data_IF_142630999802
#
_entry.id   IF_142630999802
#
_cell.length_a   1.000
_cell.length_b   1.000
_cell.length_c   1.000
_cell.angle_alpha   90.00
_cell.angle_beta   90.00
_cell.angle_gamma   90.00
#
_symmetry.space_group_name_H-M   'P 1'
#
loop_
_entity.id
_entity.type
_entity.pdbx_description
1 polymer ?
#
# COMPACT_ATOMS: atom_id res chain seq x y z
N UNK A 1 -18.26 32.23 24.83
CA UNK A 1 -17.94 32.48 23.67
C UNK A 1 -16.63 31.29 23.22
N UNK A 2 -17.60 30.22 22.98
CA UNK A 2 -16.10 29.22 22.85
C UNK A 2 -16.07 29.45 21.45
N UNK A 3 -14.67 29.25 21.29
CA UNK A 3 -13.89 29.25 19.77
C UNK A 3 -13.71 28.16 19.26
N UNK A 4 -15.12 27.71 18.27
CA UNK A 4 -14.71 26.57 17.56
C UNK A 4 -13.69 26.74 16.57
N UNK A 5 -12.73 25.89 17.02
CA UNK A 5 -11.53 25.60 16.25
C UNK A 5 -12.07 25.18 14.78
N UNK A 6 -12.21 25.74 13.99
CA UNK A 6 -12.35 24.87 12.11
C UNK A 6 -10.85 24.53 12.47
N UNK A 7 -10.71 22.97 12.63
CA UNK A 7 -9.82 22.03 12.13
C UNK A 7 -10.54 22.15 10.63
N UNK A 8 -9.87 22.80 9.51
CA UNK A 8 -9.87 22.78 7.90
C UNK A 8 -9.42 21.24 8.01
N UNK A 9 -10.97 20.65 7.28
CA UNK A 9 -10.75 19.28 6.67
C UNK A 9 -9.68 19.27 5.63
N UNK A 10 -8.85 18.39 5.53
CA UNK A 10 -7.93 18.79 4.48
C UNK A 10 -8.97 18.30 3.18
N UNK A 11 -8.45 19.03 1.83
CA UNK A 11 -9.30 18.81 0.82
C UNK A 11 -8.15 18.05 -0.06
N UNK A 12 -8.63 17.18 -0.76
CA UNK A 12 -8.39 16.95 -2.09
C UNK A 12 -7.30 17.61 -2.73
N UNK A 13 -5.93 17.98 -2.86
CA UNK A 13 -5.22 18.62 -3.70
C UNK A 13 -4.63 18.24 -4.90
N UNK A 14 -4.81 18.25 -6.34
CA UNK A 14 -4.43 17.79 -7.62
C UNK A 14 -3.70 18.58 -7.85
N UNK A 15 -2.49 18.62 -8.30
CA UNK A 15 -1.37 18.86 -9.33
C UNK A 15 -1.11 18.32 -10.31
N UNK A 16 -1.34 19.47 -11.58
CA UNK A 16 -0.72 18.49 -12.92
C UNK A 16 1.08 19.00 -13.38
N UNK A 17 1.90 18.29 -13.38
CA UNK A 17 2.70 18.63 -13.72
C UNK A 17 4.06 18.40 -12.89
N UNK A 18 5.76 18.50 -13.27
CA UNK A 18 6.25 17.42 -12.29
C UNK A 18 5.98 17.91 -10.73
N UNK A 19 6.32 16.93 -10.09
CA UNK A 19 5.91 16.70 -8.82
C UNK A 19 6.77 17.57 -7.64
N UNK A 20 6.50 17.98 -6.49
CA UNK A 20 7.09 18.92 -5.64
C UNK A 20 7.40 18.19 -4.75
N UNK A 21 7.17 16.61 -4.63
CA UNK A 21 7.93 15.62 -3.39
C UNK A 21 9.22 15.55 -3.76
N UNK A 22 9.88 15.60 -2.75
CA UNK A 22 11.46 15.81 -2.62
C UNK A 22 11.60 14.84 -3.36
N UNK A 23 13.17 14.59 -4.06
CA UNK A 23 13.50 13.53 -4.49
C UNK A 23 12.51 12.20 -5.29
N UNK A 24 11.61 12.87 -5.85
CA UNK A 24 10.76 11.96 -6.58
C UNK A 24 11.12 12.56 -8.24
N UNK A 25 10.59 10.98 -8.70
CA UNK A 25 10.68 11.02 -9.97
C UNK A 25 9.68 10.88 -11.03
N UNK A 26 8.24 11.75 -11.16
CA UNK A 26 7.51 12.21 -11.76
C UNK A 26 8.03 13.43 -11.83
N UNK A 27 8.70 14.05 -13.04
CA UNK A 27 9.24 14.93 -13.54
C UNK A 27 8.57 15.44 -15.08
N UNK A 28 7.39 14.99 -15.24
CA UNK A 28 6.65 15.35 -16.88
C UNK A 28 5.66 16.10 -16.57
N UNK A 29 5.15 16.98 -17.69
CA UNK A 29 4.54 18.02 -17.62
C UNK A 29 2.96 17.69 -17.45
N UNK A 30 2.19 16.56 -17.73
CA UNK A 30 1.00 15.70 -17.90
C UNK A 30 1.54 14.71 -16.37
N UNK A 31 2.39 14.53 -15.44
CA UNK A 31 2.23 13.59 -13.96
C UNK A 31 1.28 14.60 -13.22
N UNK A 32 0.48 13.48 -12.38
CA UNK A 32 -0.61 14.14 -11.91
C UNK A 32 0.07 13.48 -10.14
N UNK A 33 0.11 14.60 -9.64
CA UNK A 33 0.09 14.55 -7.88
C UNK A 33 -0.74 15.05 -7.02
N UNK A 34 -1.29 14.00 -6.27
CA UNK A 34 -2.69 13.97 -5.48
C UNK A 34 -1.85 14.41 -4.02
N UNK A 35 -2.84 15.08 -3.29
CA UNK A 35 -2.71 15.12 -1.65
C UNK A 35 -3.73 15.35 -1.25
N UNK A 36 -3.67 14.31 0.01
CA UNK A 36 -4.85 14.13 0.97
C UNK A 36 -5.25 14.38 2.53
N UNK A 37 -3.74 15.11 2.69
CA UNK A 37 -3.75 15.77 3.70
C UNK A 37 -3.02 14.66 4.64
N UNK A 38 -2.69 13.82 4.41
CA UNK A 38 -1.96 12.75 5.28
C UNK A 38 -0.43 12.31 4.36
N UNK A 39 -0.85 12.08 3.16
CA UNK A 39 0.28 11.67 2.06
C UNK A 39 0.00 12.83 1.02
N UNK A 40 0.74 12.63 0.15
CA UNK A 40 1.24 13.02 -1.41
C UNK A 40 1.85 11.80 -2.03
N UNK A 41 1.01 11.32 -3.61
CA UNK A 41 1.24 10.53 -4.22
C UNK A 41 1.44 11.03 -5.48
N UNK A 42 2.02 10.91 -6.64
CA UNK A 42 2.37 10.90 -7.99
C UNK A 42 2.06 9.95 -9.08
N UNK A 43 1.59 10.17 -9.94
CA UNK A 43 1.18 9.13 -11.43
C UNK A 43 1.82 9.53 -12.16
N UNK A 44 3.40 8.74 -12.80
CA UNK A 44 3.77 8.74 -14.07
C UNK A 44 2.72 9.20 -15.15
N UNK A 45 2.58 10.04 -15.86
CA UNK A 45 1.74 10.36 -17.27
C UNK A 45 2.99 10.33 -18.67
N UNK A 46 3.31 11.09 -18.13
CA UNK A 46 4.77 11.60 -18.98
C UNK A 46 6.38 10.96 -18.63
N UNK A 47 6.64 10.76 -17.40
CA UNK A 47 7.73 10.32 -16.77
C UNK A 47 8.08 9.12 -17.30
N UNK A 48 8.77 8.33 -17.48
CA UNK A 48 9.24 6.89 -17.54
C UNK A 48 9.32 6.36 -16.17
N UNK A 49 8.70 5.15 -15.52
CA UNK A 49 8.69 4.65 -14.72
C UNK A 49 10.06 3.97 -14.61
N UNK A 50 10.48 3.68 -13.45
CA UNK A 50 11.83 2.73 -13.28
C UNK A 50 12.00 1.36 -13.83
N UNK A 51 12.64 0.57 -14.00
CA UNK A 51 13.26 -0.53 -14.89
C UNK A 51 12.36 -0.94 -16.20
N UNK A 52 11.74 0.04 -16.60
CA UNK A 52 11.04 0.09 -18.05
C UNK A 52 9.87 -0.16 -17.93
N UNK A 53 9.26 -0.14 -16.73
CA UNK A 53 7.35 -0.43 -16.34
C UNK A 53 6.74 0.50 -17.09
N UNK A 54 5.11 0.21 -17.47
CA UNK A 54 4.95 0.93 -18.09
C UNK A 54 4.01 2.17 -17.23
N UNK A 55 3.67 3.50 -18.31
CA UNK A 55 3.33 4.65 -17.59
C UNK A 55 2.28 4.10 -16.67
N UNK A 56 1.31 5.12 -15.86
CA UNK A 56 0.02 5.33 -15.18
C UNK A 56 0.34 4.66 -13.68
N UNK A 57 1.75 4.05 -13.86
CA UNK A 57 1.44 3.43 -11.63
C UNK A 57 1.55 4.58 -11.15
N UNK A 58 1.79 4.50 -9.51
CA UNK A 58 2.49 5.62 -8.84
C UNK A 58 3.81 5.36 -8.66
N UNK A 59 4.72 6.27 -8.80
CA UNK A 59 5.71 6.44 -9.29
C UNK A 59 6.43 7.38 -7.39
N UNK A 60 5.95 7.78 -7.13
CA UNK A 60 6.32 8.53 -6.16
C UNK A 60 5.45 8.87 -4.57
N UNK A 61 5.66 8.27 -3.75
CA UNK A 61 4.43 8.28 -2.56
C UNK A 61 5.84 9.46 -0.81
N UNK A 62 5.08 9.87 -0.14
CA UNK A 62 5.36 11.05 0.84
C UNK A 62 4.25 11.31 1.99
N UNK A 63 4.76 11.32 3.03
CA UNK A 63 4.11 11.82 4.03
C UNK A 63 3.64 12.93 4.00
N UNK A 64 2.83 13.47 4.37
CA UNK A 64 2.42 15.14 4.36
C UNK A 64 2.64 15.72 6.14
N UNK A 65 3.58 16.46 6.26
CA UNK A 65 3.92 17.06 7.31
C UNK A 65 3.68 18.66 7.17
N UNK A 66 2.97 19.19 8.05
CA UNK A 66 3.00 20.43 8.82
C UNK A 66 2.61 21.30 6.77
N UNK A 67 1.82 20.56 6.28
CA UNK A 67 1.13 20.95 4.90
C UNK A 67 2.01 20.38 3.86
N UNK A 68 3.35 20.27 4.07
CA UNK A 68 4.52 19.63 3.00
C UNK A 68 4.54 18.70 2.79
N UNK A 69 4.93 18.16 1.71
CA UNK A 69 5.65 16.54 1.31
C UNK A 69 6.66 16.40 2.13
N UNK A 70 6.53 15.20 2.48
CA UNK A 70 8.21 14.90 2.96
C UNK A 70 8.81 14.07 1.74
N UNK A 71 10.39 13.25 1.52
CA UNK A 71 11.05 12.95 0.92
C UNK A 71 9.99 11.42 0.56
N UNK A 72 9.98 11.46 -1.07
CA UNK A 72 10.23 10.00 -1.65
C UNK A 72 10.70 9.08 -0.79
N UNK A 73 9.49 8.07 -0.67
CA UNK A 73 9.37 6.80 0.05
C UNK A 73 8.96 5.60 -0.58
N UNK A 74 8.84 5.79 -1.97
CA UNK A 74 8.01 4.52 -2.85
C UNK A 74 8.64 4.73 -4.47
N UNK A 75 9.51 3.49 -4.96
CA UNK A 75 9.87 3.93 -6.37
C UNK A 75 8.62 3.39 -7.41
N UNK A 76 7.76 2.83 -6.81
CA UNK A 76 6.50 2.04 -7.36
C UNK A 76 5.71 1.30 -7.18
N UNK A 77 4.53 2.13 -7.35
CA UNK A 77 3.51 1.15 -7.21
C UNK A 77 2.13 1.10 -8.10
N UNK A 78 2.10 -0.14 -8.68
CA UNK A 78 1.40 -0.29 -9.40
C UNK A 78 0.55 -2.46 -9.87
N UNK A 79 0.44 -2.39 -10.84
CA UNK A 79 -0.52 -3.80 -11.42
C UNK A 79 0.25 -4.15 -12.29
N UNK A 80 1.20 -5.60 -12.24
CA UNK A 80 1.75 -6.38 -13.23
C UNK A 80 0.83 -7.00 -13.66
N UNK A 81 0.61 -7.56 -14.82
CA UNK A 81 -0.39 -8.14 -15.49
C UNK A 81 0.20 -9.86 -15.93
N UNK A 82 1.50 -9.86 -15.70
CA UNK A 82 2.24 -11.45 -15.52
C UNK A 82 3.65 -11.10 -15.14
N UNK A 83 4.09 -10.92 -13.80
CA UNK A 83 5.38 -11.13 -13.46
C UNK A 83 6.69 -10.16 -14.11
N UNK A 84 6.33 -8.71 -13.74
CA UNK A 84 7.46 -8.32 -14.42
C UNK A 84 7.64 -8.41 -16.14
N UNK A 85 6.83 -9.17 -16.75
CA UNK A 85 6.65 -9.07 -18.38
C UNK A 85 6.38 -7.97 -19.31
N UNK A 86 7.38 -7.83 -20.34
CA UNK A 86 6.98 -6.53 -21.17
C UNK A 86 5.76 -5.70 -21.24
N UNK A 87 5.15 -4.42 -20.65
CA UNK A 87 4.14 -4.20 -21.30
C UNK A 87 3.97 -2.15 -21.05
N UNK A 88 3.18 -1.78 -21.66
CA UNK A 88 2.32 -1.54 -22.79
C UNK A 88 2.57 -2.17 -23.97
N UNK A 89 1.63 -2.90 -24.69
CA UNK A 89 1.94 -3.24 -26.21
C UNK A 89 1.53 -2.63 -27.02
N UNK A 90 0.24 -1.63 -26.72
CA UNK A 90 -0.02 -0.47 -28.17
C UNK A 90 -0.31 0.83 -26.95
N UNK A 91 -1.45 0.73 -26.16
CA UNK A 91 -1.93 1.87 -25.75
C UNK A 91 -1.30 2.28 -23.96
N UNK A 92 -1.32 3.33 -23.63
CA UNK A 92 -1.58 3.52 -22.06
C UNK A 92 -2.02 5.10 -22.14
N UNK A 93 -3.30 5.41 -21.03
CA UNK A 93 -3.63 6.47 -21.09
C UNK A 93 -3.69 6.58 -19.50
N UNK A 94 -4.09 7.92 -18.99
CA UNK A 94 -3.84 8.04 -17.37
C UNK A 94 -5.31 8.97 -17.47
N UNK A 95 -5.82 9.01 -16.83
CA UNK A 95 -7.39 9.82 -16.89
C UNK A 95 -7.54 10.16 -15.19
N UNK A 96 -8.09 11.69 -15.17
CA UNK A 96 -9.11 12.04 -13.75
C UNK A 96 -10.07 11.33 -14.23
N UNK A 97 -11.15 10.77 -13.70
CA UNK A 97 -12.49 10.60 -13.52
C UNK A 97 -13.24 10.73 -13.11
N UNK A 98 -12.94 11.17 -11.74
CA UNK A 98 -13.56 12.20 -10.95
C UNK A 98 -12.83 13.32 -9.97
N UNK A 99 -13.36 14.17 -9.36
CA UNK A 99 -12.85 14.85 -9.11
C UNK A 99 -13.71 15.80 -7.60
N UNK A 100 -13.77 15.19 -6.56
CA UNK A 100 -14.10 16.44 -5.29
C UNK A 100 -13.39 16.15 -4.23
N UNK A 101 -14.18 17.91 -3.89
CA UNK A 101 -12.98 18.09 -2.16
C UNK A 101 -13.11 16.49 -1.48
N UNK A 102 -13.65 15.75 -1.83
CA UNK A 102 -13.10 14.61 -0.43
C UNK A 102 -12.79 13.28 -1.24
N UNK A 103 -12.51 13.39 -2.72
CA UNK A 103 -12.01 12.26 -3.42
C UNK A 103 -12.02 12.56 -4.65
N UNK A 104 -10.87 11.70 -5.28
CA UNK A 104 -10.34 11.94 -6.66
C UNK A 104 -9.87 10.53 -6.77
N UNK A 105 -10.71 9.80 -8.26
CA UNK A 105 -10.54 8.85 -8.78
C UNK A 105 -9.41 8.83 -9.80
N UNK A 106 -8.18 7.97 -10.27
CA UNK A 106 -7.68 7.92 -11.36
C UNK A 106 -7.74 7.20 -12.04
N UNK A 107 -7.83 6.75 -13.44
CA UNK A 107 -8.20 5.68 -13.82
C UNK A 107 -6.78 5.51 -15.08
N UNK A 108 -6.34 4.48 -15.28
CA UNK A 108 -5.40 4.02 -16.16
C UNK A 108 -5.85 2.86 -16.84
N UNK A 109 -5.52 3.47 -18.18
CA UNK A 109 -5.89 2.06 -19.22
C UNK A 109 -4.78 1.82 -20.18
N UNK A 110 -4.61 0.53 -20.25
CA UNK A 110 -3.22 -0.16 -20.81
C UNK A 110 -3.83 -1.09 -22.12
N UNK A 111 -2.76 -2.22 -21.98
CA UNK A 111 -3.00 -3.66 -23.24
C UNK A 111 -1.62 -4.37 -22.81
N UNK A 112 -1.59 -5.53 -22.22
CA UNK A 112 -0.91 -6.71 -22.31
C UNK A 112 -1.12 -7.84 -23.64
N UNK A 113 -0.68 -7.84 -24.39
CA UNK A 113 -0.67 -8.45 -25.57
C UNK A 113 -2.24 -8.14 -25.93
N UNK A 114 -3.34 -9.26 -26.31
CA UNK A 114 -4.36 -9.08 -26.29
C UNK A 114 -5.58 -8.83 -25.14
N UNK A 115 -4.73 -8.60 -24.04
CA UNK A 115 -5.30 -8.36 -22.84
C UNK A 115 -5.64 -6.63 -22.58
N UNK A 116 -6.61 -6.15 -22.19
CA UNK A 116 -7.48 -4.87 -21.59
C UNK A 116 -7.35 -5.23 -20.57
N UNK A 117 -6.59 -4.26 -19.90
CA UNK A 117 -6.21 -3.53 -18.60
C UNK A 117 -6.64 -1.89 -18.04
N UNK A 118 -7.85 -1.95 -17.07
CA UNK A 118 -8.17 -0.83 -16.46
C UNK A 118 -7.94 -0.94 -14.62
N UNK A 119 -7.20 0.03 -14.04
CA UNK A 119 -6.96 0.00 -13.06
C UNK A 119 -7.78 1.51 -12.99
N UNK A 120 -8.09 1.38 -11.46
CA UNK A 120 -9.06 2.58 -10.98
C UNK A 120 -8.09 3.03 -9.64
N UNK A 121 -7.63 4.05 -9.30
CA UNK A 121 -7.14 4.69 -7.97
C UNK A 121 -8.55 5.70 -7.27
N UNK A 122 -8.32 5.47 -5.89
CA UNK A 122 -9.21 5.74 -5.45
C UNK A 122 -8.81 6.09 -4.59
N UNK A 123 -8.58 7.99 -4.07
CA UNK A 123 -7.97 8.37 -2.71
C UNK A 123 -9.15 9.25 -2.04
N UNK A 124 -9.50 9.39 -1.00
CA UNK A 124 -10.26 9.65 -0.12
C UNK A 124 -9.19 10.94 0.62
N UNK A 125 -10.40 12.02 1.64
CA UNK A 125 -9.65 13.12 2.25
C UNK A 125 -9.56 12.04 3.33
N UNK A 126 -8.22 12.44 4.17
CA UNK A 126 -7.92 12.40 5.71
C UNK A 126 -8.24 10.46 5.66
N UNK A 127 -8.10 9.89 4.16
CA UNK A 127 -8.15 7.82 4.27
C UNK A 127 -6.22 7.79 4.29
N UNK A 128 -5.74 7.03 5.37
CA UNK A 128 -4.56 6.59 4.84
C UNK A 128 -4.16 5.69 4.17
N UNK A 129 -5.59 5.00 3.67
CA UNK A 129 -5.18 4.27 2.32
C UNK A 129 -5.76 4.88 0.97
N UNK A 130 -5.30 4.27 -0.21
CA UNK A 130 -5.57 4.27 -1.55
C UNK A 130 -6.50 3.09 -1.91
N UNK A 131 -7.42 2.74 -2.40
CA UNK A 131 -7.94 1.44 -3.03
C UNK A 131 -8.08 1.31 -4.35
N UNK A 132 -7.29 0.28 -4.45
CA UNK A 132 -6.73 -0.32 -6.12
C UNK A 132 -7.64 -1.20 -6.47
N UNK A 133 -8.08 -0.88 -7.79
CA UNK A 133 -8.97 -1.60 -8.08
C UNK A 133 -8.43 -2.13 -9.92
N UNK A 134 -8.31 -3.63 -10.35
CA UNK A 134 -7.41 -3.94 -11.61
C UNK A 134 -8.89 -4.44 -12.54
N UNK A 135 -9.50 -4.51 -13.63
CA UNK A 135 -9.85 -5.26 -14.32
C UNK A 135 -9.12 -5.68 -15.81
N UNK A 136 -8.63 -7.24 -15.56
CA UNK A 136 -8.00 -7.94 -16.83
C UNK A 136 -8.86 -7.86 -17.46
N UNK A 137 -8.89 -7.95 -18.76
CA UNK A 137 -10.14 -8.61 -20.04
C UNK A 137 -9.26 -9.01 -21.04
N UNK A 138 -9.22 -11.02 -20.86
CA UNK A 138 -8.71 -11.38 -22.58
C UNK A 138 -9.51 -11.11 -23.80
N UNK A 139 -8.97 -10.27 -24.24
CA UNK A 139 -9.88 -9.92 -25.58
C UNK A 139 -9.44 -10.60 -26.78
N UNK A 140 -8.20 -11.77 -26.44
CA UNK A 140 -7.79 -12.56 -27.80
C UNK A 140 -8.78 -13.70 -27.73
N UNK A 141 -8.18 -14.58 -28.80
CA UNK A 141 -8.98 -15.81 -29.46
C UNK A 141 -8.32 -17.62 -28.08
N UNK A 142 -7.48 -17.38 -27.33
CA UNK A 142 -6.58 -17.70 -26.54
C UNK A 142 -6.39 -18.15 -24.91
N UNK A 143 -6.34 -19.21 -24.56
CA UNK A 143 -6.27 -19.04 -23.15
C UNK A 143 -5.26 -18.61 -22.71
N UNK A 144 -5.05 -18.19 -21.62
CA UNK A 144 -3.68 -17.76 -20.98
C UNK A 144 -3.62 -18.55 -19.61
N UNK A 145 -2.34 -19.32 -19.90
CA UNK A 145 -2.80 -20.25 -18.75
C UNK A 145 -1.61 -19.62 -17.63
N UNK A 146 -1.28 -19.86 -16.25
CA UNK A 146 0.26 -19.88 -15.21
C UNK A 146 0.47 -18.77 -15.37
N UNK A 147 -0.64 -17.55 -15.10
CA UNK A 147 -0.29 -15.95 -15.34
C UNK A 147 -0.25 -15.68 -13.32
N UNK A 148 1.34 -14.82 -13.12
CA UNK A 148 1.52 -14.18 -11.96
C UNK A 148 1.00 -13.15 -11.83
N UNK A 149 -0.18 -12.30 -11.75
CA UNK A 149 -1.03 -11.36 -11.33
C UNK A 149 -1.25 -10.75 -10.04
N UNK A 150 -0.81 -9.24 -10.12
CA UNK A 150 -1.24 -8.62 -8.89
C UNK A 150 -0.53 -7.17 -8.86
N UNK A 151 -0.61 -6.80 -7.32
CA UNK A 151 0.22 -5.63 -7.28
C UNK A 151 1.62 -5.56 -6.53
N UNK A 152 2.30 -4.26 -6.85
CA UNK A 152 3.71 -4.41 -6.50
C UNK A 152 3.61 -3.21 -6.08
N UNK A 153 4.36 -2.67 -4.68
CA UNK A 153 4.81 -1.69 -3.95
C UNK A 153 6.24 -1.79 -3.43
N UNK A 154 7.27 -0.96 -3.89
CA UNK A 154 8.28 -1.26 -3.77
C UNK A 154 8.89 0.42 -3.50
N UNK A 155 9.43 0.06 -1.71
CA UNK A 155 9.53 1.17 -1.49
C UNK A 155 11.44 2.00 -1.87
N UNK A 156 11.23 3.27 -1.96
CA UNK A 156 12.90 3.80 -2.01
C UNK A 156 13.40 3.65 -0.77
N UNK A 157 13.93 2.72 -0.06
CA UNK A 157 14.54 2.68 1.01
C UNK A 157 13.98 1.84 2.48
N UNK A 158 14.23 2.16 3.52
CA UNK A 158 13.50 1.62 4.61
C UNK A 158 13.90 -0.18 4.74
N UNK A 159 13.08 -0.29 5.32
CA UNK A 159 13.17 -2.30 5.79
C UNK A 159 12.13 -2.72 5.14
N UNK A 160 12.18 -4.41 4.66
CA UNK A 160 10.87 -4.62 4.74
C UNK A 160 10.74 -6.05 5.34
N UNK A 161 9.26 -5.34 5.69
CA UNK A 161 8.71 -6.46 6.69
C UNK A 161 8.04 -8.05 6.08
N UNK A 162 7.37 -7.67 4.96
CA UNK A 162 7.22 -8.51 4.13
C UNK A 162 5.90 -9.00 4.02
N UNK A 163 5.37 -9.96 4.73
CA UNK A 163 4.18 -11.14 4.75
C UNK A 163 4.21 -11.36 5.91
N UNK A 164 2.84 -11.26 7.20
CA UNK A 164 3.13 -11.84 8.13
C UNK A 164 2.85 -13.40 8.48
N UNK A 165 3.66 -13.96 8.76
CA UNK A 165 3.94 -14.94 8.95
C UNK A 165 4.96 -15.84 7.62
N UNK A 166 5.62 -15.23 7.05
CA UNK A 166 6.45 -15.14 6.14
C UNK A 166 7.56 -14.33 5.79
N UNK A 167 7.86 -14.11 7.35
CA UNK A 167 9.11 -13.09 7.05
C UNK A 167 10.21 -13.77 7.06
N UNK A 168 11.16 -12.95 6.36
CA UNK A 168 12.92 -13.76 5.18
C UNK A 168 12.46 -14.48 4.20
N UNK A 169 11.41 -14.83 4.08
CA UNK A 169 11.05 -15.30 2.12
C UNK A 169 10.75 -14.26 1.36
N UNK A 170 12.14 -14.67 0.27
CA UNK A 170 12.22 -13.81 -0.82
C UNK A 170 11.19 -14.06 -1.91
N UNK A 171 10.27 -15.66 -2.12
CA UNK A 171 9.33 -16.10 -2.73
C UNK A 171 8.67 -16.74 -2.06
N UNK A 172 7.38 -16.86 -2.70
CA UNK A 172 6.71 -18.11 -2.04
C UNK A 172 5.48 -18.00 -2.09
N UNK A 173 4.88 -19.67 -1.92
CA UNK A 173 3.36 -19.24 -1.94
C UNK A 173 3.10 -18.82 -0.32
N UNK A 174 1.28 -18.17 0.17
CA UNK A 174 1.33 -17.84 0.66
C UNK A 174 0.20 -18.45 1.63
N UNK A 175 0.68 -19.85 1.71
CA UNK A 175 -0.23 -20.91 2.39
C UNK A 175 -0.18 -20.70 4.05
N UNK A 176 1.03 -20.35 4.40
CA UNK A 176 1.87 -19.75 5.73
C UNK A 176 1.71 -18.66 6.39
N UNK A 177 0.82 -17.31 5.37
CA UNK A 177 0.47 -16.43 5.94
C UNK A 177 0.05 -16.17 6.70
N UNK A 178 0.23 -15.24 7.87
CA UNK A 178 -0.67 -15.25 8.83
C UNK A 178 -1.69 -13.95 8.69
N UNK A 179 -1.12 -13.06 7.78
CA UNK A 179 -2.23 -12.14 7.49
C UNK A 179 -2.41 -11.56 6.01
N UNK A 180 -2.98 -10.86 5.47
CA UNK A 180 -3.23 -10.40 3.74
C UNK A 180 -2.56 -9.23 3.30
N UNK A 181 -1.55 -8.53 4.26
CA UNK A 181 -1.00 -7.73 3.94
C UNK A 181 0.72 -7.83 4.20
N UNK A 182 1.11 -6.93 3.55
CA UNK A 182 2.73 -6.63 3.38
C UNK A 182 3.21 -5.12 3.60
N UNK A 183 4.47 -5.17 3.93
CA UNK A 183 4.64 -3.53 4.67
C UNK A 183 6.27 -3.66 4.57
N UNK A 184 7.41 -2.44 3.51
CA UNK A 184 7.95 -1.93 3.98
C UNK A 184 7.95 -0.59 4.92
N UNK A 185 8.90 -0.39 5.86
CA UNK A 185 8.81 1.01 7.20
C UNK A 185 10.33 1.57 7.10
N UNK A 186 10.18 2.74 7.79
CA UNK A 186 11.32 3.04 8.24
C UNK A 186 10.65 3.72 9.96
N UNK A 187 11.70 4.48 10.56
CA UNK A 187 10.93 5.27 11.59
C UNK A 187 10.11 5.94 11.86
N UNK A 188 9.85 6.30 10.51
CA UNK A 188 8.73 7.71 10.38
C UNK A 188 7.96 7.35 9.07
N UNK A 189 7.66 6.58 8.72
CA UNK A 189 6.93 5.98 7.74
C UNK A 189 6.28 4.65 7.70
N UNK A 190 5.26 3.85 6.80
CA UNK A 190 4.96 2.87 6.86
C UNK A 190 4.39 2.78 4.97
N UNK A 191 4.63 1.81 4.31
CA UNK A 191 4.15 1.68 3.38
C UNK A 191 3.77 0.45 3.03
N UNK A 192 2.10 -0.11 3.26
CA UNK A 192 1.11 -1.40 3.23
C UNK A 192 0.97 -1.34 2.00
N UNK A 193 0.40 -2.75 1.78
CA UNK A 193 -0.03 -3.12 0.50
C UNK A 193 -0.68 -4.53 1.00
N UNK A 194 -2.08 -4.38 0.62
CA UNK A 194 -3.60 -4.97 1.23
C UNK A 194 -3.61 -5.73 0.09
N UNK A 195 -3.65 -7.06 -0.24
CA UNK A 195 -3.89 -8.00 -1.53
C UNK A 195 -4.40 -9.33 -1.00
N UNK A 196 -5.53 -9.17 -0.64
CA UNK A 196 -6.43 -10.37 0.15
C UNK A 196 -6.59 -11.30 -1.40
N UNK A 197 -6.61 -11.07 -2.54
CA UNK A 197 -6.49 -11.78 -3.39
C UNK A 197 -5.13 -13.28 -3.55
N UNK A 198 -3.96 -12.75 -3.12
CA UNK A 198 -2.89 -12.58 -3.76
C UNK A 198 -2.56 -14.43 -2.78
N UNK A 199 -2.09 -15.29 -3.56
CA UNK A 199 -1.69 -16.55 -2.98
C UNK A 199 -0.19 -16.85 -3.35
N UNK A 200 0.41 -15.82 -3.85
CA UNK A 200 2.20 -16.02 -4.25
C UNK A 200 2.78 -14.48 -3.66
N UNK A 201 4.15 -14.39 -3.43
CA UNK A 201 5.05 -13.46 -3.05
C UNK A 201 5.72 -13.78 -4.00
N UNK A 202 6.24 -11.99 -3.95
CA UNK A 202 7.70 -12.46 -5.03
C UNK A 202 8.55 -11.23 -3.87
N UNK A 203 9.48 -11.20 -4.42
CA UNK A 203 10.71 -10.00 -3.88
C UNK A 203 10.22 -9.83 -2.05
N UNK A 204 10.40 -10.78 -0.94
CA UNK A 204 10.08 -10.34 0.01
C UNK A 204 9.20 -9.90 0.61
N UNK A 205 7.71 -9.73 -0.19
CA UNK A 205 5.99 -9.26 -0.37
C UNK A 205 5.94 -7.72 -0.55
N UNK A 206 7.01 -7.90 -1.62
CA UNK A 206 6.93 -6.18 -2.65
C UNK A 206 6.18 -6.60 -3.63
N UNK A 207 6.01 -7.56 -3.74
CA UNK A 207 5.08 -8.03 -4.93
C UNK A 207 3.97 -9.00 -4.40
N UNK A 208 2.74 -8.96 -4.90
CA UNK A 208 1.94 -9.78 -4.42
C UNK A 208 1.21 -10.46 -5.51
N UNK A 209 1.11 -11.68 -5.66
CA UNK A 209 0.45 -11.99 -6.86
C UNK A 209 -0.57 -13.19 -6.52
N UNK A 210 -1.90 -13.16 -7.21
CA UNK A 210 -2.39 -14.51 -7.62
C UNK A 210 -1.77 -15.39 -8.68
N UNK A 211 -1.64 -16.74 -8.69
CA UNK A 211 -1.68 -17.75 -9.71
C UNK A 211 -2.80 -18.22 -10.65
N UNK A 212 -3.31 -17.81 -11.33
CA UNK A 212 -4.24 -17.75 -12.41
C UNK A 212 -4.32 -18.17 -13.85
N UNK A 213 -5.50 -18.38 -14.12
CA UNK A 213 -5.42 -18.65 -16.07
C UNK A 213 -6.71 -17.62 -16.80
N UNK A 214 -6.35 -16.76 -17.43
CA UNK A 214 -7.48 -15.92 -18.26
C UNK A 214 -8.13 -17.09 -19.33
N UNK A 215 -9.37 -17.48 -19.52
CA UNK A 215 -9.70 -17.61 -20.45
C UNK A 215 -10.02 -16.48 -21.84
N UNK A 216 -10.44 -16.81 -22.94
CA UNK A 216 -10.76 -16.05 -24.04
C UNK A 216 -12.07 -15.49 -23.90
N UNK A 217 -12.50 -13.84 -23.70
CA UNK A 217 -13.47 -13.47 -22.92
C UNK A 217 -13.34 -13.17 -21.66
N UNK A 218 -12.86 -14.06 -20.76
CA UNK A 218 -12.62 -13.99 -19.72
C UNK A 218 -12.44 -12.61 -18.89
N UNK A 219 -12.79 -11.94 -18.04
CA UNK A 219 -12.48 -10.58 -17.10
C UNK A 219 -12.50 -11.40 -15.62
N UNK A 220 -11.29 -10.88 -15.07
CA UNK A 220 -10.66 -10.86 -13.64
C UNK A 220 -10.36 -9.56 -13.14
N UNK A 221 -10.64 -9.06 -11.89
CA UNK A 221 -10.82 -8.05 -10.97
C UNK A 221 -9.79 -8.62 -9.75
N UNK A 222 -9.02 -7.67 -9.68
CA UNK A 222 -8.09 -7.53 -8.68
C UNK A 222 -8.16 -6.33 -7.53
N UNK A 223 -8.66 -6.49 -6.49
CA UNK A 223 -8.78 -5.55 -5.25
C UNK A 223 -7.88 -5.45 -4.44
N UNK A 224 -6.75 -4.06 -4.29
CA UNK A 224 -6.08 -3.79 -3.37
C UNK A 224 -6.17 -2.77 -2.56
N UNK A 225 -5.13 -2.56 -1.75
CA UNK A 225 -4.99 -1.30 -0.74
C UNK A 225 -3.78 -0.82 -0.64
N UNK A 226 -3.05 0.08 -1.14
CA UNK A 226 -1.94 1.09 -0.78
C UNK A 226 -2.28 1.46 0.75
N UNK A 227 -1.71 1.72 1.87
CA UNK A 227 -2.41 2.35 3.32
C UNK A 227 -0.52 2.82 3.61
N UNK A 228 -0.80 4.16 3.66
CA UNK A 228 0.54 5.31 4.02
C UNK A 228 0.53 5.73 5.31
N UNK A 229 1.27 5.09 6.28
CA UNK A 229 1.56 5.62 7.44
C UNK A 229 2.32 6.67 8.45
N UNK A 230 2.06 7.76 8.96
CA UNK A 230 3.29 8.67 9.06
C UNK A 230 4.24 8.71 10.35
N UNK A 231 4.51 7.00 10.60
CA UNK A 231 5.33 6.78 11.34
C UNK A 231 5.61 4.68 11.48
N UNK A 232 6.49 4.52 11.86
CA UNK A 232 6.82 2.97 11.59
C UNK A 232 6.06 1.93 12.64
N UNK A 233 5.00 2.57 12.39
CA UNK A 233 4.33 1.37 13.68
C UNK A 233 3.12 0.46 12.68
N UNK A 234 3.43 -0.58 12.93
CA UNK A 234 2.58 -1.79 12.16
C UNK A 234 1.11 -2.46 12.41
N UNK A 235 0.65 -1.83 13.74
CA UNK A 235 -0.50 -1.57 14.11
C UNK A 235 -1.49 -1.13 13.28
N UNK A 236 -1.46 -0.15 12.95
CA UNK A 236 -3.05 0.33 11.62
C UNK A 236 -3.22 -0.54 10.29
N UNK A 237 -1.50 -1.45 10.14
CA UNK A 237 -1.76 -2.50 8.99
C UNK A 237 -3.08 -3.60 9.51
N UNK A 238 -3.08 -4.05 11.01
CA UNK A 238 -3.70 -4.97 11.78
C UNK A 238 -4.98 -4.28 11.78
N UNK A 239 -5.09 -2.70 12.10
CA UNK A 239 -6.96 -2.63 12.06
C UNK A 239 -7.87 -2.48 10.81
N UNK A 240 -6.82 -2.15 9.50
CA UNK A 240 -7.13 -2.58 8.17
C UNK A 240 -7.78 -3.79 7.61
N UNK A 241 -6.71 -4.76 7.89
CA UNK A 241 -7.24 -6.39 8.15
C UNK A 241 -8.17 -6.33 8.74
N UNK A 242 -8.45 -6.14 9.82
CA UNK A 242 -9.81 -6.19 10.46
C UNK A 242 -10.87 -6.28 9.75
N UNK A 243 -10.88 -4.73 9.21
CA UNK A 243 -11.78 -3.70 8.82
C UNK A 243 -12.17 -4.66 7.27
N UNK A 244 -10.93 -5.05 6.79
CA UNK A 244 -11.41 -5.60 5.34
C UNK A 244 -11.76 -6.94 5.05
N UNK A 245 -11.35 -7.52 6.05
CA UNK A 245 -12.00 -8.99 6.48
C UNK A 245 -12.67 -9.14 7.34
N UNK A 246 -13.58 -8.27 8.26
CA UNK A 246 -14.13 -8.32 8.71
C UNK A 246 -14.27 -9.16 9.69
N UNK A 247 -12.70 -9.28 10.51
CA UNK A 247 -12.42 -10.08 11.66
C UNK A 247 -12.90 -10.05 13.16
N UNK A 248 -13.46 -11.06 13.66
CA UNK A 248 -13.62 -10.90 15.32
C UNK A 248 -12.28 -10.34 15.33
N UNK A 249 -12.48 -8.83 16.75
CA UNK A 249 -11.17 -8.90 16.74
C UNK A 249 -11.44 -8.33 18.83
N UNK A 250 -10.10 -7.86 19.58
CA UNK A 250 -10.31 -7.54 20.89
C UNK A 250 -9.31 -6.61 20.98
N UNK A 251 -9.36 -5.56 21.81
CA UNK A 251 -8.13 -4.90 22.11
C UNK A 251 -6.84 -5.17 23.16
N UNK A 252 -5.90 -5.12 23.33
CA UNK A 252 -4.93 -5.45 24.05
C UNK A 252 -4.11 -4.03 24.43
N UNK A 253 -3.73 -3.59 25.67
CA UNK A 253 -3.39 -2.15 26.45
C UNK A 253 -2.60 -2.33 27.87
N UNK A 254 -1.67 -2.02 27.59
CA UNK A 254 -0.67 -2.28 29.09
C UNK A 254 0.49 -1.28 28.89
N UNK A 255 1.51 -1.03 30.16
CA UNK A 255 2.14 0.08 30.23
C UNK A 255 3.12 -1.25 30.22
N UNK A 256 4.80 -0.30 30.05
CA UNK A 256 6.29 -1.22 29.68
C UNK A 256 7.02 -0.55 30.68
N UNK A 257 7.45 -1.06 31.38
CA UNK A 257 8.31 -0.32 32.27
C UNK A 257 9.85 -0.98 32.12
N UNK A 258 10.79 -0.44 32.83
CA UNK A 258 12.14 -1.56 32.87
C UNK A 258 12.16 -1.54 33.84
N UNK A 259 13.85 -2.33 33.80
CA UNK A 259 13.90 -3.43 35.31
C UNK A 259 13.57 -2.69 36.57
N UNK A 260 14.19 -1.31 36.42
CA UNK A 260 14.18 -0.37 37.80
C UNK A 260 12.31 -0.17 38.31
N UNK A 261 11.91 -0.47 37.26
CA UNK A 261 10.11 0.39 37.36
C UNK A 261 9.62 1.89 36.74
N UNK A 262 10.53 2.12 35.83
CA UNK A 262 10.50 3.08 35.20
C UNK A 262 9.25 2.89 34.07
N UNK A 263 8.66 3.82 33.56
CA UNK A 263 8.03 4.22 32.49
C UNK A 263 9.02 4.45 31.08
N UNK A 264 8.59 3.68 30.31
CA UNK A 264 9.65 3.58 28.71
C UNK A 264 8.79 4.24 28.07
N UNK A 265 9.37 6.03 28.04
CA UNK A 265 8.84 7.02 27.13
C UNK A 265 7.89 6.49 25.85
N UNK A 266 9.08 5.46 25.00
CA UNK A 266 8.15 5.35 23.50
C UNK A 266 8.65 3.75 23.55
N UNK A 267 7.80 2.73 24.31
CA UNK A 267 8.65 1.46 24.22
C UNK A 267 7.63 1.31 22.72
N UNK A 268 8.46 0.24 22.39
CA UNK A 268 7.83 -0.85 21.24
C UNK A 268 7.62 -2.54 21.80
N UNK A 269 6.43 -2.62 21.34
CA UNK A 269 5.74 -3.58 21.56
C UNK A 269 5.64 -4.93 20.51
N UNK A 270 6.61 -5.71 20.62
CA UNK A 270 6.23 -6.94 19.13
C UNK A 270 5.45 -7.81 19.53
N UNK A 271 4.36 -8.39 18.70
CA UNK A 271 3.43 -9.29 18.64
C UNK A 271 3.92 -10.54 17.80
N UNK A 272 3.67 -11.40 18.59
CA UNK A 272 3.88 -12.32 17.46
C UNK A 272 2.91 -13.55 17.42
N UNK A 273 2.51 -13.94 16.49
CA UNK A 273 1.41 -15.35 16.08
C UNK A 273 2.15 -16.19 15.48
N UNK A 274 1.83 -17.69 16.34
CA UNK A 274 2.39 -19.01 16.15
C UNK A 274 4.01 -18.20 16.11
N UNK A 275 4.44 -18.02 17.05
CA UNK A 275 5.91 -17.44 17.47
C UNK A 275 6.72 -16.93 16.15
N UNK A 276 5.76 -16.46 14.87
CA UNK A 276 6.24 -15.70 14.34
C UNK A 276 5.83 -14.16 13.82
N UNK A 277 6.83 -13.34 13.70
CA UNK A 277 6.26 -11.87 13.58
C UNK A 277 5.32 -11.73 12.87
N UNK A 278 4.35 -11.04 13.61
CA UNK A 278 2.83 -9.86 13.16
C UNK A 278 2.50 -9.04 12.71
N UNK A 279 2.98 -8.24 13.68
CA UNK A 279 3.40 -6.86 13.94
C UNK A 279 3.81 -6.38 15.27
N UNK A 280 4.07 -4.64 14.85
CA UNK A 280 4.88 -4.36 16.47
C UNK A 280 3.83 -2.75 16.83
N UNK A 281 3.41 -2.53 18.06
CA UNK A 281 3.09 -1.46 17.83
C UNK A 281 4.00 -0.31 18.90
N UNK A 282 4.29 1.21 18.84
CA UNK A 282 4.96 1.71 19.15
C UNK A 282 4.24 2.94 19.87
N UNK A 283 3.98 2.57 21.15
CA UNK A 283 3.65 3.44 22.29
C UNK A 283 4.06 4.44 22.79
N UNK A 284 3.40 5.58 23.79
CA UNK A 284 3.69 6.65 24.45
C UNK A 284 3.53 6.50 25.73
N UNK A 285 4.62 7.56 25.98
CA UNK A 285 4.10 7.67 27.92
C UNK A 285 4.26 6.22 28.57
N UNK A 286 4.78 5.43 28.16
CA UNK A 286 4.86 4.11 28.76
C UNK A 286 3.96 3.07 28.68
N UNK A 287 2.95 3.76 27.62
CA UNK A 287 1.78 2.78 27.28
C UNK A 287 1.43 2.56 25.87
N UNK A 288 0.90 1.41 25.54
CA UNK A 288 0.68 0.66 24.35
C UNK A 288 -1.12 -0.24 23.92
N UNK A 289 -1.43 0.60 23.04
CA UNK A 289 -2.74 -0.02 22.95
C UNK A 289 -2.78 -0.31 21.31
N UNK A 290 -3.32 -1.59 20.97
CA UNK A 290 -3.45 -2.42 20.22
C UNK A 290 -4.62 -3.49 19.64
N UNK A 291 -4.90 -3.08 18.47
CA UNK A 291 -6.34 -4.26 17.78
C UNK A 291 -5.75 -5.34 17.48
N UNK A 292 -6.39 -6.69 17.69
CA UNK A 292 -5.65 -7.65 17.36
C UNK A 292 -6.57 -8.69 16.84
N UNK A 293 -6.82 -9.27 15.82
CA UNK A 293 -7.57 -10.32 15.23
C UNK A 293 -8.04 -11.17 16.47
N UNK A 294 -8.83 -12.16 16.81
CA UNK A 294 -8.76 -13.18 17.75
C UNK A 294 -7.91 -14.41 17.60
N UNK A 295 -7.34 -14.66 18.05
CA UNK A 295 -6.46 -15.79 18.45
C UNK A 295 -5.50 -16.08 19.71
N UNK A 296 -4.15 -16.71 19.54
CA UNK A 296 -2.85 -16.76 20.37
C UNK A 296 -2.17 -16.08 20.09
N UNK A 297 -1.73 -14.94 20.65
CA UNK A 297 -0.46 -13.82 20.63
C UNK A 297 0.92 -14.32 21.88
N UNK A 298 1.77 -13.88 21.61
CA UNK A 298 2.98 -13.41 22.00
C UNK A 298 3.63 -12.37 22.44
N UNK A 299 3.28 -11.61 23.23
CA UNK A 299 3.68 -10.02 23.30
C UNK A 299 4.50 -10.08 24.28
N UNK A 300 5.94 -8.94 23.70
CA UNK A 300 6.87 -8.29 24.21
C UNK A 300 7.36 -7.28 24.41
N UNK A 301 7.72 -6.57 25.26
CA UNK A 301 8.38 -5.07 25.01
C UNK A 301 9.80 -5.41 24.72
N UNK A 302 10.42 -4.53 23.83
CA UNK A 302 11.83 -4.39 23.63
C UNK A 302 12.57 -2.94 24.17
#
# INVERSE_FOLDING_TARGET
MALLSNAALAEIAVHIGPTDIPRGEANGERDITVRNGLFALAFAVDSAPPWGVARGGIVDVAIMREGQPGNDIASLVDFMPNNWSAWPTRYQQVDIVNQTPQEITIRTRRDWGEVALETTFRIRDGDPRVQLTTVMHNKGEKALPDLLTGYVAWPDGGYLYGVPGLSGEKSSAETEATGDWSASYDHNWVLGLHAPYADELRYSGRDRYLLHQLEPGERQSFEAWLQVESSGNLAPLVVAEIEFQKLPSGNVAGEVRSSDGKLVEQPAVVVLKDGRPYCWVLGQGGRYDLQLPVGTYTVYAT
#
